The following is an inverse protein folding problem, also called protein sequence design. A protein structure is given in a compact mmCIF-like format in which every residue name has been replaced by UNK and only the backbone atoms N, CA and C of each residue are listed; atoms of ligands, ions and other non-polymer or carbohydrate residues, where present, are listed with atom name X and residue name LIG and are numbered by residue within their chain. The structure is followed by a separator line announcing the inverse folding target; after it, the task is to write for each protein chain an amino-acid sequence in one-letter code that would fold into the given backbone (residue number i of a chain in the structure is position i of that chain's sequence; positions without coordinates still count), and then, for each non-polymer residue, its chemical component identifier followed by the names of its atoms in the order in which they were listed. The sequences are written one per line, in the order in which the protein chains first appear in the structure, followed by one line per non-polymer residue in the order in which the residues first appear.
data_IF_464346195312
#
_entry.id   IF_464346195312
#
_cell.length_a   1.000
_cell.length_b   1.000
_cell.length_c   1.000
_cell.angle_alpha   90.00
_cell.angle_beta   90.00
_cell.angle_gamma   90.00
#
_symmetry.space_group_name_H-M   'P 1'
#
loop_
_entity.id
_entity.type
_entity.pdbx_description
1 polymer ?
#
# COMPACT_ATOMS: atom_id res chain seq x y z
N UNK A 1 8.83 17.45 -1.93
CA UNK A 1 8.94 16.79 -0.33
C UNK A 1 9.79 15.69 -0.61
N UNK A 2 9.55 14.17 -1.72
CA UNK A 2 9.57 13.66 -1.46
C UNK A 2 11.30 13.20 -1.89
N UNK A 3 11.89 14.07 -2.67
CA UNK A 3 12.85 14.60 -3.55
C UNK A 3 14.48 14.92 -2.44
N UNK A 4 14.16 14.95 -1.33
CA UNK A 4 14.88 15.25 0.28
C UNK A 4 15.35 13.79 0.32
N UNK A 5 14.33 12.82 -0.14
CA UNK A 5 14.87 11.43 0.79
C UNK A 5 15.15 10.25 -0.62
N UNK A 6 16.06 8.99 -0.40
CA UNK A 6 16.30 8.34 -1.14
C UNK A 6 15.25 7.32 -1.31
N UNK A 7 15.08 6.78 -2.19
CA UNK A 7 13.61 5.95 -2.80
C UNK A 7 13.24 4.48 -1.77
N UNK A 8 15.29 4.20 -1.56
CA UNK A 8 15.27 3.01 -0.77
C UNK A 8 15.03 3.30 0.88
N UNK A 9 14.64 4.82 1.41
CA UNK A 9 13.97 4.95 2.61
C UNK A 9 12.86 4.07 2.66
N UNK A 10 11.66 4.38 1.30
CA UNK A 10 10.31 4.02 1.89
C UNK A 10 10.24 2.55 1.68
N UNK A 11 11.25 1.99 0.86
CA UNK A 11 11.12 0.13 0.90
C UNK A 11 11.31 -0.30 2.41
N UNK A 12 12.35 0.50 3.01
CA UNK A 12 12.30 0.15 4.67
C UNK A 12 11.21 0.66 5.80
N UNK A 13 10.38 0.74 4.77
CA UNK A 13 9.43 1.91 5.93
C UNK A 13 8.01 1.08 6.30
N UNK A 14 7.70 0.87 7.56
CA UNK A 14 6.28 0.29 7.67
C UNK A 14 5.06 1.63 7.78
N UNK A 15 4.42 1.75 6.73
CA UNK A 15 3.19 2.67 7.17
C UNK A 15 2.13 2.24 7.91
N UNK A 16 1.57 3.06 8.91
CA UNK A 16 0.42 3.28 9.65
C UNK A 16 -0.99 4.12 9.19
N UNK A 17 -1.83 3.82 9.01
CA UNK A 17 -2.81 4.50 8.63
C UNK A 17 -4.13 4.43 9.11
N UNK A 18 -4.89 4.89 9.40
CA UNK A 18 -6.19 4.75 9.70
C UNK A 18 -7.00 3.94 9.11
N UNK A 19 -7.47 4.42 8.10
CA UNK A 19 -8.72 3.50 7.10
C UNK A 19 -7.62 3.36 5.82
N UNK A 20 -8.48 1.84 5.39
CA UNK A 20 -7.83 1.49 4.12
C UNK A 20 -7.51 2.41 2.94
N UNK A 21 -6.16 2.22 2.40
CA UNK A 21 -5.97 3.16 1.51
C UNK A 21 -6.52 2.78 0.16
N UNK A 22 -7.29 4.14 -0.40
CA UNK A 22 -8.05 3.91 -1.81
C UNK A 22 -6.95 3.51 -2.87
N UNK A 23 -7.62 2.94 -4.22
CA UNK A 23 -6.87 2.90 -5.04
C UNK A 23 -5.74 3.20 -5.62
N UNK A 24 -5.82 4.92 -5.68
CA UNK A 24 -5.08 5.62 -6.03
C UNK A 24 -3.64 5.50 -4.71
N UNK A 25 -3.87 5.23 -4.12
CA UNK A 25 -3.06 5.71 -2.62
C UNK A 25 -2.44 4.16 -2.54
N UNK A 26 -3.05 2.98 -3.21
CA UNK A 26 -2.47 1.55 -2.77
C UNK A 26 -1.49 1.74 -4.03
N UNK A 27 -1.99 2.15 -5.62
CA UNK A 27 -1.00 1.87 -6.13
C UNK A 27 0.26 2.59 -5.94
N UNK A 28 0.43 3.82 -5.65
CA UNK A 28 1.29 4.52 -5.12
C UNK A 28 2.11 3.97 -4.23
N UNK A 29 1.80 3.37 -3.39
CA UNK A 29 2.41 2.53 -2.00
C UNK A 29 3.33 1.51 -2.70
N UNK A 30 2.29 0.76 -3.63
CA UNK A 30 3.15 -0.04 -4.61
C UNK A 30 3.80 0.00 -5.72
N UNK A 31 3.83 1.38 -6.62
CA UNK A 31 5.29 1.48 -7.31
C UNK A 31 6.17 2.38 -6.14
N UNK A 32 6.05 2.74 -5.21
CA UNK A 32 7.23 3.15 -4.28
C UNK A 32 7.70 2.32 -3.12
N UNK A 33 7.23 0.87 -3.19
CA UNK A 33 7.57 -0.36 -2.98
C UNK A 33 7.58 -0.67 -1.13
N UNK A 34 6.44 0.34 -0.94
CA UNK A 34 6.88 0.62 0.85
C UNK A 34 6.45 -1.33 1.43
N UNK A 35 6.89 -0.84 2.55
CA UNK A 35 7.58 -2.67 3.07
C UNK A 35 6.41 -3.50 3.62
N UNK A 36 5.37 -2.41 4.26
CA UNK A 36 4.05 -2.69 4.84
C UNK A 36 3.27 -1.61 5.25
N UNK A 37 1.71 -2.16 4.79
CA UNK A 37 0.58 -0.76 5.05
C UNK A 37 -0.22 -1.47 6.03
N UNK A 38 -0.35 -1.14 7.38
CA UNK A 38 -1.24 -1.54 8.28
C UNK A 38 -2.06 -0.34 8.78
N UNK A 39 -3.50 -0.72 8.58
CA UNK A 39 -4.57 -0.02 8.89
C UNK A 39 -5.90 -0.57 9.44
N UNK A 40 -6.60 0.53 10.13
CA UNK A 40 -7.93 0.00 11.26
C UNK A 40 -8.71 -0.51 10.82
N UNK A 41 -9.26 0.29 9.87
CA UNK A 41 -11.11 0.33 9.13
C UNK A 41 -11.16 0.11 7.72
N UNK A 42 -11.89 -1.23 7.29
CA UNK A 42 -12.05 -0.66 5.77
C UNK A 42 -12.47 0.33 5.17
N UNK A 43 -12.09 0.50 3.55
CA UNK A 43 -12.63 1.71 2.95
C UNK A 43 -13.63 0.90 1.80
N UNK A 44 -14.76 0.95 2.45
CA UNK A 44 -16.27 0.24 1.38
C UNK A 44 -16.67 1.10 0.29
N UNK A 45 -15.86 2.12 0.04
CA UNK A 45 -16.39 2.82 -1.34
C UNK A 45 -15.47 3.25 -2.07
N UNK A 46 -13.92 3.28 -1.61
CA UNK A 46 -12.93 3.27 -2.63
C UNK A 46 -11.40 2.25 -2.25
N UNK A 47 -11.85 1.67 -1.04
CA UNK A 47 -10.73 0.49 -1.07
C UNK A 47 -10.05 -0.23 -1.67
N UNK A 48 -8.60 -0.21 -2.06
CA UNK A 48 -7.67 -0.78 -2.89
C UNK A 48 -7.22 -1.91 -2.64
N UNK A 49 -7.04 -2.68 -1.42
CA UNK A 49 -6.41 -3.59 -0.70
C UNK A 49 -7.41 -4.67 -0.46
N UNK A 50 -8.69 -4.41 -0.84
CA UNK A 50 -9.90 -5.34 -1.11
C UNK A 50 -11.19 -5.10 -0.77
N UNK A 51 -11.44 -3.76 -0.36
CA UNK A 51 -12.67 -3.21 -0.46
C UNK A 51 -13.35 -3.21 -2.20
N UNK A 52 -12.70 -2.66 -2.62
CA UNK A 52 -13.51 -2.06 -3.96
C UNK A 52 -12.45 -2.86 -5.44
N UNK A 53 -11.10 -2.96 -5.04
CA UNK A 53 -10.11 -3.61 -6.28
C UNK A 53 -8.63 -4.27 -4.67
N UNK A 54 -8.38 -5.24 -5.18
CA UNK A 54 -7.40 -5.70 -4.85
C UNK A 54 -6.10 -6.06 -5.84
N UNK A 55 -5.50 -4.84 -5.61
CA UNK A 55 -4.29 -4.32 -6.51
C UNK A 55 -3.04 -5.15 -5.73
N UNK A 56 -3.15 -5.73 -4.66
CA UNK A 56 -1.92 -6.65 -4.16
C UNK A 56 -1.87 -7.80 -4.65
N UNK A 57 -3.16 -8.09 -5.04
CA UNK A 57 -3.52 -9.52 -5.57
C UNK A 57 -3.15 -9.65 -7.24
N UNK A 58 -3.03 -8.64 -7.88
CA UNK A 58 -3.23 -8.81 -9.71
C UNK A 58 -1.80 -9.23 -10.08
N UNK A 59 -2.07 -10.48 -11.23
CA UNK A 59 -0.61 -11.36 -11.38
C UNK A 59 -0.10 -10.74 -12.08
N UNK A 60 -0.32 -9.54 -12.68
CA UNK A 60 0.62 -8.31 -13.82
C UNK A 60 1.93 -8.01 -13.78
N UNK A 61 2.17 -8.23 -12.18
CA UNK A 61 3.94 -7.80 -11.68
C UNK A 61 3.90 -8.72 -10.44
N UNK A 62 4.97 -9.35 -10.43
CA UNK A 62 5.59 -10.26 -9.03
C UNK A 62 5.29 -10.26 -7.73
N UNK A 63 4.56 -10.01 -6.96
CA UNK A 63 4.12 -9.27 -5.80
C UNK A 63 5.40 -9.48 -4.78
N UNK A 64 5.70 -8.87 -4.22
CA UNK A 64 7.08 -8.76 -3.10
C UNK A 64 6.56 -8.73 -2.02
N UNK A 65 7.26 -9.61 -0.63
CA UNK A 65 7.02 -9.26 0.57
C UNK A 65 6.79 -7.94 1.08
N UNK A 66 7.13 -7.21 0.26
CA UNK A 66 6.92 -5.63 0.34
C UNK A 66 5.87 -5.11 -0.11
N UNK A 67 4.71 -5.90 -0.57
CA UNK A 67 3.62 -5.41 -0.75
C UNK A 67 2.21 -5.93 0.14
N UNK A 68 2.59 -5.51 1.65
CA UNK A 68 1.79 -6.66 2.92
C UNK A 68 1.42 -5.56 2.93
N UNK A 69 -0.15 -5.78 2.61
CA UNK A 69 -0.91 -4.62 3.27
C UNK A 69 -2.03 -5.72 4.29
N UNK A 70 -1.82 -4.97 5.62
CA UNK A 70 -2.57 -5.74 6.84
C UNK A 70 -3.89 -5.05 7.48
N UNK A 71 -4.59 -5.25 7.77
CA UNK A 71 -5.96 -4.94 8.75
C UNK A 71 -6.16 -5.43 9.79
N UNK A 72 -5.32 -4.69 10.70
CA UNK A 72 -5.71 -4.72 12.38
C UNK A 72 -7.22 -4.92 12.59
#
# INVERSE_FOLDING_TARGET
MLQSYPRSALQDTDLYVTVEPCVMCASALRQYRIRSVYFGCANDRFGGTGGVLSLHSESVHPTKPSDRFVQG
#
